data_IF_898364643833
#
_entry.id   IF_898364643833
#
_cell.length_a   1.000
_cell.length_b   1.000
_cell.length_c   1.000
_cell.angle_alpha   90.00
_cell.angle_beta   90.00
_cell.angle_gamma   90.00
#
_symmetry.space_group_name_H-M   'P 1'
#
loop_
_entity.id
_entity.type
_entity.pdbx_description
1 polymer ?
#
# COMPACT_ATOMS: atom_id res chain seq x y z
N UNK A 1 12.04 6.01 30.44
CA UNK A 1 12.71 5.89 29.35
C UNK A 1 12.28 4.25 28.56
N UNK A 2 12.40 3.32 28.97
CA UNK A 2 11.71 1.98 28.62
C UNK A 2 10.19 2.09 28.22
N UNK A 3 9.01 3.23 28.46
CA UNK A 3 7.46 2.87 28.28
C UNK A 3 7.29 4.06 26.95
N UNK A 4 8.15 4.88 26.83
CA UNK A 4 8.00 5.29 25.39
C UNK A 4 8.57 4.73 24.57
N UNK A 5 9.78 4.04 24.62
CA UNK A 5 10.26 3.27 23.56
C UNK A 5 9.46 2.35 22.86
N UNK A 6 8.43 0.84 24.11
CA UNK A 6 7.71 0.32 23.94
C UNK A 6 6.42 1.15 23.33
N UNK A 7 5.99 2.07 24.17
CA UNK A 7 4.60 2.43 22.83
C UNK A 7 5.02 2.71 21.13
N UNK A 8 6.34 3.72 20.96
CA UNK A 8 6.98 3.73 20.00
C UNK A 8 6.87 2.22 18.76
N UNK A 9 7.37 1.05 19.61
CA UNK A 9 7.31 -0.09 18.86
C UNK A 9 5.89 -0.77 18.73
N UNK A 10 5.01 -0.96 19.70
CA UNK A 10 3.21 -0.70 19.39
C UNK A 10 2.46 0.00 18.57
N UNK A 11 3.21 1.20 18.40
CA UNK A 11 2.38 2.26 17.10
C UNK A 11 3.00 1.53 15.73
N UNK A 12 4.22 1.40 15.28
CA UNK A 12 5.28 0.95 14.46
C UNK A 12 4.40 -0.14 13.57
N UNK A 13 4.28 -1.14 14.51
CA UNK A 13 3.93 -2.34 14.29
C UNK A 13 2.18 -2.22 13.54
N UNK A 14 1.62 -1.48 14.64
CA UNK A 14 0.20 -1.14 13.99
C UNK A 14 0.13 -0.15 12.98
N UNK A 15 0.34 0.56 12.87
CA UNK A 15 0.69 1.66 11.43
C UNK A 15 1.78 -0.05 10.23
N UNK A 16 2.52 -0.44 10.67
CA UNK A 16 3.00 -1.52 9.61
C UNK A 16 1.63 -2.32 8.97
N UNK A 17 0.88 -3.06 9.99
CA UNK A 17 -0.23 -4.13 9.56
C UNK A 17 -1.18 -2.98 9.03
N UNK A 18 -1.69 -2.03 9.32
CA UNK A 18 -2.99 -1.28 8.63
C UNK A 18 -2.42 -0.95 7.74
N UNK A 19 -1.08 -0.72 7.80
CA UNK A 19 -0.46 0.07 5.61
C UNK A 19 -0.77 -1.85 4.38
N UNK A 20 -0.22 -2.99 5.29
CA UNK A 20 0.16 -3.91 4.75
C UNK A 20 -1.62 -4.51 4.41
N UNK A 21 -2.41 -4.18 5.28
CA UNK A 21 -4.01 -4.48 5.21
C UNK A 21 -4.78 -3.61 4.05
N UNK A 22 -4.20 -2.34 3.86
CA UNK A 22 -4.77 -1.34 2.89
C UNK A 22 -4.00 -1.42 1.42
N UNK A 23 -2.61 -1.97 1.86
CA UNK A 23 -1.98 -2.38 0.12
C UNK A 23 -2.83 -3.90 -0.39
N UNK A 24 -3.08 -4.67 0.44
CA UNK A 24 -3.39 -5.80 0.15
C UNK A 24 -5.25 -5.68 -0.46
N UNK A 25 -6.12 -4.46 0.12
CA UNK A 25 -7.23 -4.27 -0.25
C UNK A 25 -6.91 -3.99 -1.38
N UNK A 26 -6.03 -2.54 -1.95
CA UNK A 26 -5.78 -1.53 -2.68
C UNK A 26 -5.80 -2.86 -3.89
N UNK A 27 -4.79 -3.76 -3.88
CA UNK A 27 -4.89 -4.43 -4.91
C UNK A 27 -5.65 -5.47 -5.42
N UNK A 28 -6.38 -5.58 -4.61
CA UNK A 28 -7.64 -6.51 -5.37
C UNK A 28 -8.88 -6.00 -5.63
N UNK A 29 -9.49 -4.53 -5.20
CA UNK A 29 -10.08 -3.70 -6.23
C UNK A 29 -9.61 -2.99 -6.99
N UNK A 30 -8.53 -3.34 -7.47
CA UNK A 30 -7.77 -2.48 -8.84
C UNK A 30 -8.30 -3.51 -9.54
N UNK A 31 -7.10 -5.08 -9.23
CA UNK A 31 -7.87 -6.31 -10.07
C UNK A 31 -9.86 -5.91 -10.38
N UNK A 32 -10.48 -6.19 -9.55
CA UNK A 32 -11.81 -5.87 -9.66
C UNK A 32 -12.38 -5.26 -10.39
N UNK A 33 -11.75 -3.88 -10.31
CA UNK A 33 -12.29 -2.51 -11.30
C UNK A 33 -11.87 -2.77 -12.63
N UNK A 34 -10.29 -3.48 -12.90
CA UNK A 34 -10.30 -3.55 -14.87
C UNK A 34 -10.79 -4.86 -14.87
N UNK A 35 -11.22 -5.71 -14.58
CA UNK A 35 -12.23 -7.02 -14.55
C UNK A 35 -13.29 -6.61 -15.13
N UNK A 36 -13.94 -5.45 -14.35
CA UNK A 36 -15.42 -4.86 -14.81
C UNK A 36 -15.27 -3.71 -15.57
N UNK A 37 -14.36 -2.87 -15.95
CA UNK A 37 -13.91 -1.99 -17.25
C UNK A 37 -13.93 -2.70 -18.27
N UNK A 38 -12.97 -3.83 -18.45
CA UNK A 38 -12.96 -4.95 -19.15
C UNK A 38 -14.25 -5.53 -20.20
N UNK A 39 -14.94 -6.12 -19.39
CA UNK A 39 -16.33 -6.66 -19.20
C UNK A 39 -17.21 -5.54 -19.20
N UNK A 40 -17.01 -4.99 -18.93
CA UNK A 40 -18.08 -3.06 -19.80
C UNK A 40 -17.74 -2.87 -21.14
N UNK A 41 -16.55 -3.33 -21.39
CA UNK A 41 -16.35 -2.39 -23.12
C UNK A 41 -16.48 -3.58 -24.51
N UNK A 42 -17.57 -3.57 -24.55
CA UNK A 42 -18.15 -4.39 -26.06
C UNK A 42 -16.83 -4.58 -27.52
N UNK A 43 -16.10 -3.40 -27.23
CA UNK A 43 -15.22 -3.32 -28.85
C UNK A 43 -14.24 -4.18 -27.78
N UNK A 44 -13.64 -4.63 -26.80
CA UNK A 44 -12.47 -5.20 -26.59
C UNK A 44 -12.78 -6.60 -26.92
N UNK A 45 -14.14 -7.52 -27.36
CA UNK A 45 -14.16 -9.05 -27.13
C UNK A 45 -13.87 -9.43 -25.53
N UNK A 46 -14.40 -11.01 -26.02
CA UNK A 46 -13.88 -11.86 -24.97
C UNK A 46 -12.54 -12.55 -25.57
N UNK A 47 -11.67 -12.05 -25.87
CA UNK A 47 -10.42 -12.87 -25.94
C UNK A 47 -9.54 -12.83 -24.54
N UNK A 48 -9.81 -14.17 -23.81
CA UNK A 48 -8.88 -14.18 -22.64
C UNK A 48 -7.61 -13.63 -22.47
N UNK A 49 -6.93 -13.89 -23.39
CA UNK A 49 -5.31 -13.59 -23.27
C UNK A 49 -4.98 -12.28 -23.64
N UNK A 50 -5.72 -11.73 -24.22
CA UNK A 50 -6.09 -10.21 -23.91
C UNK A 50 -6.59 -9.09 -22.72
N UNK A 51 -7.27 -10.13 -22.19
CA UNK A 51 -7.80 -9.65 -20.43
C UNK A 51 -6.95 -10.05 -19.87
N UNK A 52 -6.29 -10.77 -19.74
CA UNK A 52 -4.77 -10.86 -18.84
C UNK A 52 -3.77 -10.57 -19.05
N UNK A 53 -3.95 -9.87 -19.83
CA UNK A 53 -2.77 -8.87 -20.63
C UNK A 53 -2.73 -7.36 -20.04
N UNK A 54 -4.70 -7.08 -20.18
CA UNK A 54 -4.60 -5.79 -20.08
C UNK A 54 -4.39 -5.77 -17.80
N UNK A 55 -5.07 -6.42 -17.52
CA UNK A 55 -5.12 -6.62 -15.98
C UNK A 55 -3.89 -7.05 -15.47
N UNK A 56 -3.12 -7.95 -16.16
CA UNK A 56 -1.49 -7.85 -15.51
C UNK A 56 -1.03 -6.39 -16.06
N UNK A 57 -1.14 -5.61 -17.12
CA UNK A 57 -0.02 -4.63 -17.59
C UNK A 57 -0.79 -3.00 -16.82
N UNK A 58 -2.23 -3.41 -16.07
CA UNK A 58 -2.53 -2.10 -15.23
C UNK A 58 -2.17 -2.70 -13.87
N UNK A 59 -2.07 -3.94 -13.09
CA UNK A 59 -1.64 -4.05 -11.88
C UNK A 59 -0.36 -3.74 -11.99
N UNK A 60 0.86 -4.20 -13.03
CA UNK A 60 2.03 -3.47 -12.66
C UNK A 60 2.43 -2.27 -12.60
N UNK A 61 1.56 -1.20 -13.21
CA UNK A 61 1.95 0.17 -13.20
C UNK A 61 1.54 0.57 -12.39
N UNK A 62 0.24 -0.31 -11.24
CA UNK A 62 0.17 -0.08 -9.58
C UNK A 62 0.74 -0.30 -8.98
N UNK A 63 1.19 -1.72 -9.27
CA UNK A 63 2.20 -2.41 -8.18
C UNK A 63 3.43 -1.52 -8.11
N UNK A 64 3.93 -0.78 -8.44
CA UNK A 64 5.47 -0.13 -9.09
C UNK A 64 5.80 1.45 -8.40
N UNK A 65 4.34 2.32 -8.31
CA UNK A 65 3.42 3.12 -7.85
C UNK A 65 3.45 2.70 -5.74
N UNK A 66 2.73 1.71 -6.25
CA UNK A 66 2.54 1.12 -4.04
C UNK A 66 3.89 0.50 -3.66
N UNK A 67 4.70 -0.17 -4.59
CA UNK A 67 6.12 -0.26 -3.63
C UNK A 67 6.56 0.75 -3.09
N UNK A 68 6.39 1.76 -4.74
CA UNK A 68 7.69 2.93 -3.96
C UNK A 68 7.04 3.85 -2.77
N UNK A 69 5.88 3.76 -2.60
CA UNK A 69 4.98 4.29 -1.51
C UNK A 69 4.99 3.99 -0.34
N UNK A 70 5.20 2.30 -0.48
CA UNK A 70 5.37 1.44 0.71
C UNK A 70 7.04 1.42 1.43
N UNK A 71 8.14 1.25 0.43
CA UNK A 71 9.63 1.97 0.95
C UNK A 71 9.41 3.16 1.52
N UNK A 72 8.76 4.62 1.12
CA UNK A 72 8.90 5.46 1.28
C UNK A 72 8.33 5.51 2.86
N UNK A 73 7.03 4.82 3.03
CA UNK A 73 6.10 5.13 4.84
C UNK A 73 6.84 3.97 5.31
N UNK A 74 7.51 2.77 5.09
CA UNK A 74 7.94 2.42 5.69
C UNK A 74 9.05 2.79 6.55
N UNK A 75 9.70 4.03 6.02
CA UNK A 75 11.20 4.66 6.62
C UNK A 75 10.73 6.33 6.87
N UNK A 76 10.07 6.73 6.60
CA UNK A 76 9.65 7.75 6.66
C UNK A 76 8.71 8.16 8.09
N UNK A 77 7.99 7.28 8.56
CA UNK A 77 7.05 7.21 9.28
C UNK A 77 7.71 6.95 10.79
N UNK A 78 8.71 6.03 10.51
CA UNK A 78 9.48 5.55 12.09
C UNK A 78 10.54 6.66 12.06
N UNK A 79 11.27 7.03 11.13
CA UNK A 79 12.06 8.35 11.43
C UNK A 79 10.72 9.54 12.13
N UNK A 80 9.85 10.12 11.49
CA UNK A 80 8.93 11.31 12.33
C UNK A 80 8.59 11.30 13.34
N UNK A 81 8.42 9.15 13.53
CA UNK A 81 8.24 8.76 15.11
C UNK A 81 8.94 9.13 16.28
N UNK A 82 10.18 8.82 15.66
CA UNK A 82 11.39 8.81 16.88
C UNK A 82 11.79 10.69 16.94
N UNK A 83 11.66 11.46 16.14
CA UNK A 83 11.82 12.60 15.93
C UNK A 83 10.76 13.21 17.36
N UNK A 84 9.26 13.01 17.00
CA UNK A 84 8.28 13.24 18.01
C UNK A 84 8.69 12.54 19.34
N UNK A 85 8.82 11.96 19.33
CA UNK A 85 9.56 11.09 20.95
C UNK A 85 10.70 11.77 21.36
N UNK A 86 11.97 12.02 20.78
CA UNK A 86 13.27 13.08 21.05
C UNK A 86 12.52 14.07 21.82
N UNK A 87 11.94 15.06 20.64
CA UNK A 87 11.04 16.28 20.94
C UNK A 87 9.97 16.41 22.37
N UNK A 88 9.34 15.26 23.04
CA UNK A 88 8.31 15.32 23.52
C UNK A 88 8.78 14.77 25.10
N UNK A 89 10.64 14.41 24.52
CA UNK A 89 11.16 14.13 25.91
C UNK A 89 12.69 15.01 26.71
N UNK A 90 12.62 16.36 25.45
CA UNK A 90 13.68 17.28 25.77
C UNK A 90 12.79 18.19 25.94
N UNK A 91 11.28 18.38 26.28
CA UNK A 91 10.36 19.74 26.86
C UNK A 91 9.72 18.86 28.20
#
# INVERSE_FOLDING_TARGET
>A
MIGLIRLAVFGFIGMTAAYFLMSVYSRSVERERLEKEWDGDPAKGDDPEARDAYIETGLQGYEKSLRRKLIWLVYVIPTVIVLILVYLNDT
#
